data_IF_877906377527
#
_entry.id   IF_877906377527
#
_cell.length_a   1.000
_cell.length_b   1.000
_cell.length_c   1.000
_cell.angle_alpha   90.00
_cell.angle_beta   90.00
_cell.angle_gamma   90.00
#
_symmetry.space_group_name_H-M   'P 1'
#
loop_
_entity.id
_entity.type
_entity.pdbx_description
1 polymer ?
#
# COMPACT_ATOMS: atom_id res chain seq x y z
N UNK A 1 -3.52 -5.07 13.76
CA UNK A 1 -2.06 -3.88 13.07
C UNK A 1 -2.71 -2.54 13.05
N UNK A 2 -2.59 -1.68 13.66
CA UNK A 2 -2.63 0.29 13.04
C UNK A 2 -1.09 0.52 12.84
N UNK A 3 -1.19 0.99 11.48
CA UNK A 3 0.56 2.02 11.07
C UNK A 3 0.52 3.35 11.65
N UNK A 4 -0.34 3.52 12.01
CA UNK A 4 -0.40 5.18 12.52
C UNK A 4 -0.18 5.53 14.18
N UNK A 5 -0.22 3.48 14.53
CA UNK A 5 0.66 3.73 15.92
C UNK A 5 2.32 3.76 16.34
N UNK A 6 2.58 3.57 15.02
CA UNK A 6 4.22 2.99 14.95
C UNK A 6 5.05 3.93 15.63
N UNK A 7 5.74 4.09 16.10
CA UNK A 7 7.27 5.06 17.58
C UNK A 7 8.10 4.67 16.48
N UNK A 8 8.53 4.01 15.72
CA UNK A 8 9.41 3.98 14.70
C UNK A 8 9.20 3.37 13.44
N UNK A 9 10.25 2.71 12.55
CA UNK A 9 10.01 2.27 11.08
C UNK A 9 8.91 1.32 11.53
N UNK A 10 8.08 1.57 10.17
CA UNK A 10 7.37 0.42 10.12
C UNK A 10 7.80 -1.35 9.65
N UNK A 11 8.75 -1.14 9.31
CA UNK A 11 9.74 -2.16 8.74
C UNK A 11 9.39 -2.96 7.81
N UNK A 12 8.38 -2.61 6.63
CA UNK A 12 7.30 -3.29 5.62
C UNK A 12 8.95 -3.60 4.66
N UNK A 13 8.92 -4.78 3.77
CA UNK A 13 9.69 -5.24 3.02
C UNK A 13 8.85 -4.68 1.43
N UNK A 14 9.86 -3.96 0.74
CA UNK A 14 9.65 -3.01 -0.39
C UNK A 14 10.55 -3.90 -1.39
N UNK A 15 9.89 -4.63 -2.49
CA UNK A 15 10.58 -4.84 -3.93
C UNK A 15 9.73 -4.36 -4.87
N UNK A 16 10.84 -4.28 -6.00
CA UNK A 16 12.16 -3.71 -5.83
C UNK A 16 13.06 -2.38 -4.59
N UNK A 17 13.43 -2.71 -4.36
CA UNK A 17 14.03 -1.42 -3.30
C UNK A 17 13.55 -0.15 -4.04
N UNK A 18 13.54 0.09 -5.21
CA UNK A 18 13.31 0.88 -6.04
C UNK A 18 12.05 1.49 -6.24
N UNK A 19 11.34 0.64 -5.52
CA UNK A 19 9.54 0.94 -5.90
C UNK A 19 9.07 1.80 -4.39
N UNK A 20 8.47 0.94 -3.95
CA UNK A 20 7.67 1.49 -2.62
C UNK A 20 9.06 2.23 -1.69
N UNK A 21 9.06 3.55 -0.82
CA UNK A 21 9.97 3.92 0.37
C UNK A 21 8.96 4.27 1.20
N UNK A 22 9.87 4.21 2.60
CA UNK A 22 8.94 4.45 3.93
C UNK A 22 8.97 6.16 4.13
N UNK A 23 8.05 6.82 4.28
CA UNK A 23 8.30 8.12 4.42
C UNK A 23 7.73 8.77 5.98
N UNK A 24 8.12 9.92 6.23
CA UNK A 24 7.57 10.25 7.54
C UNK A 24 5.77 11.43 6.78
N UNK A 25 4.72 11.30 6.88
CA UNK A 25 3.66 11.97 6.93
C UNK A 25 2.75 12.29 7.78
N UNK A 26 1.57 13.19 7.80
CA UNK A 26 0.72 13.76 8.61
C UNK A 26 -0.81 12.88 8.64
N UNK A 27 -1.41 12.77 9.78
CA UNK A 27 -2.47 12.40 9.74
C UNK A 27 -3.59 14.08 10.00
N UNK A 28 -4.54 13.69 9.55
CA UNK A 28 -5.91 14.89 9.71
C UNK A 28 -5.89 15.75 11.30
N UNK A 29 -5.00 14.99 12.52
CA UNK A 29 -4.89 15.60 13.58
C UNK A 29 -3.42 16.72 13.60
N UNK A 30 -2.47 16.26 12.61
CA UNK A 30 -1.20 16.91 12.21
C UNK A 30 0.05 16.00 13.12
N UNK A 31 -0.54 14.76 13.70
CA UNK A 31 0.70 13.86 13.85
C UNK A 31 1.05 13.10 13.23
N UNK A 32 2.64 13.09 13.20
CA UNK A 32 3.32 12.25 12.37
C UNK A 32 3.33 10.98 12.41
N UNK A 33 3.86 10.35 11.23
CA UNK A 33 2.84 9.03 10.82
C UNK A 33 3.94 8.40 9.76
N UNK A 34 4.47 7.33 10.14
CA UNK A 34 5.02 6.12 8.86
C UNK A 34 3.41 6.07 7.65
N UNK A 35 4.51 6.35 6.61
CA UNK A 35 3.55 5.79 5.73
C UNK A 35 4.77 5.41 4.31
N UNK A 36 4.16 4.93 3.64
CA UNK A 36 4.75 4.32 1.93
C UNK A 36 4.23 4.77 0.86
N UNK A 37 5.24 5.66 -0.01
CA UNK A 37 5.29 6.03 -1.66
C UNK A 37 5.93 5.63 -2.13
N UNK A 38 5.10 5.48 -3.63
CA UNK A 38 5.78 4.90 -4.91
C UNK A 38 5.04 6.09 -6.09
N UNK A 39 6.45 6.68 -6.76
CA UNK A 39 6.09 7.90 -8.18
C UNK A 39 6.63 7.50 -9.23
N UNK A 40 7.14 6.18 -9.52
CA UNK A 40 7.99 5.65 -11.13
C UNK A 40 7.18 6.19 -11.89
N UNK A 41 6.53 7.11 -12.16
CA UNK A 41 5.63 6.99 -12.93
C UNK A 41 5.78 7.25 -14.98
N UNK A 42 6.88 7.34 -14.25
CA UNK A 42 8.05 7.98 -15.90
C UNK A 42 8.80 6.78 -16.30
N UNK A 43 8.78 5.54 -15.53
CA UNK A 43 9.86 4.52 -15.94
C UNK A 43 8.77 3.45 -16.54
N UNK A 44 9.11 2.43 -17.16
CA UNK A 44 8.10 1.52 -17.62
C UNK A 44 8.21 0.22 -16.85
N UNK A 45 7.13 -0.72 -16.72
CA UNK A 45 7.11 -2.20 -16.41
C UNK A 45 6.73 -2.32 -15.62
N UNK A 46 6.60 -1.17 -14.65
CA UNK A 46 6.58 -1.23 -12.66
C UNK A 46 5.96 -2.41 -12.48
N UNK A 47 6.61 -2.69 -11.86
CA UNK A 47 5.82 -4.01 -10.88
C UNK A 47 6.43 -4.04 -8.88
N UNK A 48 6.05 -2.93 -8.42
CA UNK A 48 6.16 -2.73 -6.80
C UNK A 48 4.87 -2.94 -5.92
N UNK A 49 6.27 -4.11 -5.50
CA UNK A 49 5.52 -4.62 -4.22
C UNK A 49 5.44 -4.11 -3.10
N UNK A 50 4.93 -4.30 -1.95
CA UNK A 50 4.97 -3.19 0.07
C UNK A 50 4.46 -4.65 -0.10
N UNK A 51 5.18 -5.45 1.68
CA UNK A 51 4.91 -6.38 2.14
C UNK A 51 5.21 -6.05 3.73
N UNK A 52 3.80 -6.26 4.19
CA UNK A 52 3.74 -5.70 5.59
C UNK A 52 4.54 -7.05 6.50
N UNK A 53 4.64 -6.76 8.02
CA UNK A 53 5.30 -7.87 9.00
C UNK A 53 3.86 -8.91 9.16
N UNK A 54 4.11 -9.68 9.40
CA UNK A 54 3.38 -11.16 9.63
C UNK A 54 2.59 -10.72 10.82
N UNK A 55 1.39 -10.85 10.62
CA UNK A 55 -0.08 -10.11 11.36
C UNK A 55 -0.66 -11.42 12.17
N UNK A 56 -0.44 -11.74 13.29
CA UNK A 56 -0.97 -12.90 13.92
C UNK A 56 -2.42 -12.47 14.02
N UNK A 57 -2.85 -13.33 13.45
CA UNK A 57 -4.68 -13.83 13.02
C UNK A 57 -5.24 -13.55 14.57
N UNK A 58 -5.14 -13.78 15.51
CA UNK A 58 -5.67 -13.88 16.97
C UNK A 58 -7.24 -14.62 17.22
N UNK A 59 -7.54 -15.77 15.94
CA UNK A 59 -8.46 -16.22 15.73
C UNK A 59 -9.52 -15.78 15.74
N UNK A 60 -9.42 -14.48 14.77
CA UNK A 60 -10.35 -14.28 13.63
C UNK A 60 -10.55 -14.72 12.27
N UNK A 61 -11.77 -15.58 12.09
CA UNK A 61 -11.96 -15.68 10.71
C UNK A 61 -11.65 -14.89 9.91
N UNK A 62 -12.39 -13.55 9.67
CA UNK A 62 -12.43 -12.46 8.68
C UNK A 62 -11.54 -11.80 9.04
N UNK A 63 -10.92 -11.14 8.58
CA UNK A 63 -10.32 -9.99 8.76
C UNK A 63 -10.82 -8.52 7.49
N UNK A 64 -10.75 -7.28 8.28
CA UNK A 64 -10.83 -5.95 7.66
C UNK A 64 -9.56 -4.97 7.54
N UNK A 65 -9.76 -4.64 6.36
CA UNK A 65 -8.43 -3.56 6.12
C UNK A 65 -9.53 -2.80 5.53
N UNK A 66 -8.72 -1.43 6.70
CA UNK A 66 -8.95 0.13 6.04
C UNK A 66 -7.60 0.34 5.84
N UNK A 67 -7.63 1.10 4.79
CA UNK A 67 -6.48 2.24 3.75
C UNK A 67 -7.05 3.58 3.77
N UNK A 68 -5.86 4.05 4.28
CA UNK A 68 -5.76 5.55 3.98
C UNK A 68 -4.95 5.82 3.09
N UNK A 69 -5.22 6.58 1.85
CA UNK A 69 -4.03 6.74 0.78
C UNK A 69 -4.56 7.97 -0.18
N UNK A 70 -3.33 8.82 -0.55
CA UNK A 70 -3.80 9.43 -1.52
C UNK A 70 -3.12 9.41 -2.84
N UNK A 71 -4.01 9.69 -4.01
CA UNK A 71 -3.60 9.04 -5.66
C UNK A 71 -3.39 10.68 -6.15
N UNK A 72 -2.26 10.80 -6.76
CA UNK A 72 -1.82 11.68 -7.74
C UNK A 72 -2.27 11.38 -9.01
N UNK A 73 -3.44 12.53 -9.43
CA UNK A 73 -4.52 12.48 -10.56
C UNK A 73 -3.12 12.60 -11.85
N UNK A 74 -3.11 11.16 -13.19
CA UNK A 74 -2.18 11.06 -14.08
C UNK A 74 -2.31 11.85 -14.95
N UNK A 75 -3.49 12.81 -15.29
CA UNK A 75 -3.38 13.68 -15.79
C UNK A 75 -3.26 14.83 -15.44
N UNK A 76 -3.08 15.10 -14.03
CA UNK A 76 -1.91 16.29 -13.59
C UNK A 76 -0.54 16.12 -13.93
N UNK A 77 0.08 15.28 -14.53
CA UNK A 77 1.61 14.93 -14.22
C UNK A 77 1.83 15.35 -15.89
N UNK A 78 2.84 16.23 -15.78
CA UNK A 78 3.25 16.68 -17.32
C UNK A 78 4.14 15.61 -18.17
N UNK A 79 3.61 15.32 -19.51
CA UNK A 79 4.31 14.48 -20.00
C UNK A 79 4.44 13.09 -19.55
N UNK A 80 3.61 12.54 -19.00
CA UNK A 80 3.14 11.32 -18.57
C UNK A 80 2.94 10.32 -18.91
N UNK A 81 3.65 9.29 -19.09
CA UNK A 81 3.11 8.27 -20.04
C UNK A 81 1.62 7.55 -20.08
N UNK A 82 0.82 6.83 -21.10
CA UNK A 82 0.03 6.15 -20.41
C UNK A 82 0.16 5.16 -19.98
N UNK A 83 0.94 4.22 -19.66
CA UNK A 83 0.79 3.48 -18.60
C UNK A 83 0.95 3.44 -17.07
N UNK A 84 0.80 5.49 -16.62
CA UNK A 84 0.41 5.81 -15.67
C UNK A 84 -1.18 4.84 -15.01
N UNK A 85 -0.89 4.84 -13.77
CA UNK A 85 -2.20 4.32 -12.91
C UNK A 85 -2.78 4.92 -11.62
N UNK A 86 -3.54 5.10 -11.79
CA UNK A 86 -4.25 5.52 -10.23
C UNK A 86 -4.80 4.37 -9.55
N UNK A 87 -4.31 3.58 -9.54
CA UNK A 87 -5.16 1.84 -8.71
C UNK A 87 -3.77 1.13 -8.15
N UNK A 88 -3.95 0.29 -7.10
CA UNK A 88 -3.48 -0.60 -6.48
C UNK A 88 -3.81 -1.86 -6.17
N UNK A 89 -3.08 -2.48 -6.36
CA UNK A 89 -3.84 -4.46 -5.86
C UNK A 89 -4.01 -4.49 -4.49
N UNK A 90 -4.53 -4.67 -3.54
CA UNK A 90 -4.40 -5.56 -2.27
C UNK A 90 -4.57 -7.32 -2.35
N UNK A 91 -3.40 -7.49 -1.72
CA UNK A 91 -3.34 -8.93 -1.41
C UNK A 91 -3.18 -9.56 -0.32
N UNK A 92 -3.21 -10.72 0.01
CA UNK A 92 -2.98 -11.82 1.55
C UNK A 92 -2.44 -13.02 0.88
N UNK A 93 -1.69 -13.24 1.78
CA UNK A 93 -1.40 -14.48 1.89
C UNK A 93 -1.11 -15.22 3.60
N UNK A 94 -1.81 -16.69 3.33
CA UNK A 94 -1.84 -17.00 4.93
C UNK A 94 -0.61 -17.74 5.35
N UNK A 95 0.28 -17.46 6.64
CA UNK A 95 1.25 -18.54 7.07
C UNK A 95 1.31 -18.86 8.37
N UNK A 96 1.70 -19.99 8.91
CA UNK A 96 1.91 -20.41 10.26
C UNK A 96 2.41 -19.79 11.26
N UNK A 97 3.55 -19.13 10.54
CA UNK A 97 4.93 -18.94 10.91
C UNK A 97 6.02 -17.47 9.85
N UNK A 98 6.52 -16.78 10.65
CA UNK A 98 7.00 -15.51 10.03
C UNK A 98 7.34 -15.93 8.57
N UNK A 99 7.45 -15.53 7.81
CA UNK A 99 8.33 -15.92 6.24
C UNK A 99 9.76 -14.81 6.13
N UNK A 100 10.89 -15.61 5.05
CA UNK A 100 11.80 -15.44 4.97
C UNK A 100 11.41 -14.50 3.69
N UNK A 101 11.68 -13.03 3.61
CA UNK A 101 11.05 -12.46 1.91
C UNK A 101 12.21 -12.26 1.05
N UNK A 102 13.26 -13.49 1.04
CA UNK A 102 14.17 -13.58 0.26
C UNK A 102 14.31 -13.89 -1.08
N UNK A 103 13.38 -14.94 -1.42
CA UNK A 103 13.06 -15.23 -2.88
C UNK A 103 12.56 -14.80 -3.86
N UNK A 104 12.99 -14.86 -5.04
CA UNK A 104 12.03 -13.80 -5.98
C UNK A 104 10.67 -14.27 -6.44
N UNK A 105 10.54 -15.41 -5.99
CA UNK A 105 9.43 -15.97 -6.26
C UNK A 105 7.90 -15.65 -5.81
N UNK A 106 9.05 -14.70 -4.09
CA UNK A 106 7.55 -14.45 -3.57
C UNK A 106 6.92 -13.06 -4.00
N UNK A 107 7.23 -12.42 -4.93
CA UNK A 107 7.05 -11.42 -5.25
C UNK A 107 6.35 -11.45 -6.83
N UNK A 108 5.36 -12.22 -7.06
CA UNK A 108 4.50 -12.47 -8.11
C UNK A 108 3.43 -12.88 -7.34
N UNK A 109 2.12 -12.69 -7.97
CA UNK A 109 0.71 -13.07 -7.86
C UNK A 109 0.35 -14.02 -7.11
N UNK A 110 0.73 -15.25 -7.63
CA UNK A 110 0.83 -16.69 -6.48
C UNK A 110 2.59 -16.49 -5.84
N UNK A 111 2.32 -16.62 -4.66
CA UNK A 111 1.30 -17.73 -3.72
C UNK A 111 0.27 -16.61 -3.29
N UNK A 112 -0.27 -15.32 -3.21
CA UNK A 112 -1.10 -14.27 -2.97
C UNK A 112 -2.16 -14.76 -3.82
N UNK A 113 -3.35 -14.29 -2.79
CA UNK A 113 -4.67 -14.03 -2.77
C UNK A 113 -5.05 -12.78 -3.10
N UNK A 114 -5.53 -11.84 -4.15
CA UNK A 114 -6.11 -11.02 -4.64
C UNK A 114 -7.30 -10.49 -3.97
N UNK A 115 -7.60 -9.74 -2.99
CA UNK A 115 -8.63 -8.99 -2.39
C UNK A 115 -9.22 -8.20 -3.43
N UNK A 116 -8.18 -6.98 -3.86
CA UNK A 116 -9.11 -6.23 -4.97
C UNK A 116 -8.04 -4.93 -5.40
N UNK A 117 -8.61 -5.01 -6.24
CA UNK A 117 -7.94 -3.56 -7.11
C UNK A 117 -8.45 -2.20 -6.65
N UNK A 118 -7.72 -1.65 -5.52
CA UNK A 118 -8.25 -0.48 -4.77
C UNK A 118 -8.21 1.11 -5.77
N UNK A 119 -8.76 1.85 -6.19
CA UNK A 119 -9.07 2.69 -6.50
C UNK A 119 -9.11 4.13 -5.55
N UNK A 120 -8.59 5.25 -6.38
CA UNK A 120 -9.24 6.42 -5.27
C UNK A 120 -10.73 6.81 -5.74
N UNK A 121 -11.50 7.25 -4.65
CA UNK A 121 -12.78 8.09 -5.06
C UNK A 121 -12.22 9.26 -5.18
N UNK A 122 -11.06 9.70 -4.66
CA UNK A 122 -10.65 11.61 -5.00
C UNK A 122 -9.15 11.43 -5.26
N UNK A 123 -8.83 11.63 -6.39
CA UNK A 123 -7.58 12.24 -6.84
C UNK A 123 -7.00 13.75 -6.83
N UNK A 124 -5.78 13.69 -6.18
CA UNK A 124 -5.28 15.48 -5.80
C UNK A 124 -4.62 15.57 -6.90
N UNK A 125 -4.67 16.64 -7.70
CA UNK A 125 -3.91 17.84 -8.79
C UNK A 125 -3.01 18.27 -8.12
N UNK A 126 -2.04 19.01 -9.60
CA UNK A 126 -0.80 20.07 -9.15
C UNK A 126 -0.92 21.20 -8.17
N UNK A 127 -2.57 21.44 -8.66
CA UNK A 127 -2.99 22.68 -8.69
C UNK A 127 -3.33 22.74 -6.87
N UNK A 128 -3.79 21.62 -6.35
CA UNK A 128 -4.12 21.04 -5.21
C UNK A 128 -2.54 20.93 -4.30
N UNK A 129 -1.69 20.49 -4.92
CA UNK A 129 -0.12 20.33 -4.52
C UNK A 129 0.46 21.41 -4.01
N UNK A 130 0.25 22.74 -5.18
CA UNK A 130 0.39 24.23 -4.98
C UNK A 130 -0.32 24.51 -3.75
N UNK A 131 -1.29 24.47 -3.50
CA UNK A 131 -2.34 24.52 -2.01
C UNK A 131 -2.23 23.71 -1.09
N UNK A 132 -1.17 22.88 -0.89
CA UNK A 132 -0.86 21.69 -0.13
C UNK A 132 -2.18 21.11 0.25
N UNK A 133 -3.11 21.11 -0.38
CA UNK A 133 -3.85 20.08 -0.45
C UNK A 133 -3.82 18.66 -0.48
N UNK A 134 -3.47 17.98 -0.01
CA UNK A 134 -3.89 16.44 0.01
C UNK A 134 -5.21 15.62 0.14
N UNK A 135 -5.24 15.21 -0.54
CA UNK A 135 -7.09 14.43 -0.88
C UNK A 135 -6.72 12.74 -0.20
N UNK A 136 -7.00 12.73 1.20
CA UNK A 136 -6.90 11.84 1.20
C UNK A 136 -8.11 10.80 1.35
N UNK A 137 -8.22 9.18 0.50
CA UNK A 137 -9.25 8.10 0.33
C UNK A 137 -9.19 7.47 1.49
N UNK A 138 -10.75 7.14 1.30
CA UNK A 138 -10.54 5.61 2.62
C UNK A 138 -11.07 4.94 2.13
N UNK A 139 -10.34 3.69 2.21
CA UNK A 139 -11.52 2.39 1.37
C UNK A 139 -11.46 1.07 2.82
N UNK A 140 -12.19 0.05 2.58
CA UNK A 140 -12.42 -0.47 3.57
C UNK A 140 -12.35 -1.93 2.62
N UNK A 141 -11.97 -2.93 2.77
CA UNK A 141 -12.16 -4.22 2.70
C UNK A 141 -12.22 -5.42 3.63
N UNK A 142 -12.74 -6.16 2.93
CA UNK A 142 -12.50 -7.74 3.77
C UNK A 142 -12.08 -9.28 3.59
N UNK A 143 -11.73 -10.31 4.15
CA UNK A 143 -11.17 -11.77 3.31
C UNK A 143 -11.25 -12.64 4.53
N UNK A 144 -11.37 -13.76 3.81
CA UNK A 144 -11.64 -14.95 4.27
C UNK A 144 -12.81 -15.48 3.83
N UNK A 145 -13.00 -17.16 4.76
CA UNK A 145 -12.06 -17.43 5.95
C UNK A 145 -10.67 -17.89 6.12
N UNK A 146 -10.65 -17.49 7.11
CA UNK A 146 -9.08 -17.71 6.95
C UNK A 146 -8.37 -18.80 8.13
N UNK A 147 -7.69 -19.47 7.84
CA UNK A 147 -7.71 -21.21 8.78
C UNK A 147 -5.99 -21.02 9.01
N UNK A 148 -5.15 -20.27 8.62
CA UNK A 148 -3.19 -20.26 9.56
C UNK A 148 -3.22 -19.10 10.70
N UNK A 149 -2.32 -19.49 11.13
CA UNK A 149 -2.33 -17.84 12.14
C UNK A 149 -1.81 -16.74 12.06
N UNK A 150 -1.62 -16.54 10.76
CA UNK A 150 -1.50 -15.06 10.41
C UNK A 150 -1.68 -14.76 8.45
#
# INVERSE_FOLDING_TARGET
MDTRTATAELGWTANPASGWEEVSGYDENLNTIRTYQVCNVFEPNQNNWLLTTFINRRGAHRIYTEMRFTVRDCSSLPNVPGSCKETFNLYYYETDSVIATKKSAFWSEAPYLKVDTIAADESFSQVDFGGRLMKVNTEVRSFGPLTRNG
#
